data_IF_379194401032
#
_entry.id   IF_379194401032
#
_cell.length_a   1.000
_cell.length_b   1.000
_cell.length_c   1.000
_cell.angle_alpha   90.00
_cell.angle_beta   90.00
_cell.angle_gamma   90.00
#
_symmetry.space_group_name_H-M   'P 1'
#
loop_
_entity.id
_entity.type
_entity.pdbx_description
1 polymer ?
#
# COMPACT_ATOMS: atom_id res chain seq x y z
N UNK A 1 -11.57 4.47 -17.84
CA UNK A 1 -11.38 5.11 -16.97
C UNK A 1 -11.45 6.65 -18.34
N UNK A 2 -11.40 7.49 -17.63
CA UNK A 2 -11.28 8.64 -17.87
C UNK A 2 -9.40 9.06 -18.52
N UNK A 3 -9.35 9.62 -19.92
CA UNK A 3 -7.78 10.05 -19.88
C UNK A 3 -7.12 10.99 -18.98
N UNK A 4 -7.80 12.07 -18.61
CA UNK A 4 -7.48 12.93 -17.67
C UNK A 4 -7.25 12.51 -15.91
N UNK A 5 -7.83 11.76 -15.37
CA UNK A 5 -8.15 10.49 -14.64
C UNK A 5 -7.15 9.90 -14.55
N UNK A 6 -6.92 9.14 -15.47
CA UNK A 6 -5.46 7.99 -15.56
C UNK A 6 -4.01 9.28 -15.54
N UNK A 7 -4.27 10.07 -16.09
CA UNK A 7 -2.85 10.67 -16.18
C UNK A 7 -2.90 11.27 -14.84
N UNK A 8 -3.78 11.80 -14.44
CA UNK A 8 -3.61 12.64 -13.14
C UNK A 8 -2.63 11.08 -11.81
N UNK A 9 -3.60 10.04 -12.18
CA UNK A 9 -3.28 9.19 -10.90
C UNK A 9 -1.91 8.47 -11.23
N UNK A 10 -1.02 8.03 -12.50
CA UNK A 10 -0.38 7.86 -13.00
C UNK A 10 1.13 9.20 -12.70
N UNK A 11 0.81 10.25 -12.47
CA UNK A 11 1.23 11.64 -12.03
C UNK A 11 1.65 10.97 -10.40
N UNK A 12 0.59 11.16 -9.78
CA UNK A 12 0.59 10.80 -8.21
C UNK A 12 1.55 9.11 -7.61
N UNK A 13 1.00 8.58 -8.77
CA UNK A 13 2.06 6.94 -8.51
C UNK A 13 3.37 6.99 -8.74
N UNK A 14 3.86 7.91 -9.94
CA UNK A 14 5.25 8.69 -10.03
C UNK A 14 5.78 9.41 -9.04
N UNK A 15 5.16 10.65 -8.65
CA UNK A 15 5.65 11.18 -7.72
C UNK A 15 5.92 10.32 -6.27
N UNK A 16 4.84 9.40 -5.84
CA UNK A 16 4.82 8.57 -4.68
C UNK A 16 6.01 7.58 -4.86
N UNK A 17 6.71 7.45 -6.10
CA UNK A 17 7.88 6.58 -6.35
C UNK A 17 8.97 7.61 -5.85
N UNK A 18 9.15 8.40 -6.50
CA UNK A 18 10.04 8.74 -6.17
C UNK A 18 10.10 9.80 -5.04
N UNK A 19 8.99 10.22 -3.96
CA UNK A 19 9.18 10.27 -2.49
C UNK A 19 9.40 9.62 -1.83
N UNK A 20 9.48 7.80 -2.23
CA UNK A 20 9.75 6.99 -1.32
C UNK A 20 11.06 6.48 -1.79
N UNK A 21 12.01 6.80 -3.07
CA UNK A 21 13.48 6.95 -3.58
C UNK A 21 14.17 7.94 -2.59
N UNK A 22 13.53 9.27 -2.42
CA UNK A 22 14.47 10.28 -1.77
C UNK A 22 14.63 9.93 -0.23
N UNK A 23 13.22 9.59 0.47
CA UNK A 23 13.48 8.98 1.36
C UNK A 23 14.12 8.13 1.95
N UNK A 24 14.09 7.05 1.30
CA UNK A 24 15.19 5.78 1.23
C UNK A 24 16.65 6.30 1.69
N UNK A 25 16.80 6.84 0.58
CA UNK A 25 18.24 7.27 -0.07
C UNK A 25 18.55 8.28 1.33
N UNK A 26 17.97 9.21 1.64
CA UNK A 26 18.25 10.14 2.28
C UNK A 26 18.86 9.64 3.87
N UNK A 27 17.53 8.88 4.34
CA UNK A 27 17.95 7.86 5.43
C UNK A 27 18.95 6.90 5.55
N UNK A 28 19.65 6.44 3.94
CA UNK A 28 20.72 5.57 3.98
C UNK A 28 19.84 4.02 4.25
N UNK A 29 18.66 4.09 4.52
CA UNK A 29 17.64 2.80 5.12
C UNK A 29 16.12 2.68 4.50
N UNK A 30 16.10 1.66 4.50
CA UNK A 30 14.63 1.43 4.62
C UNK A 30 14.57 0.59 3.13
N UNK A 31 12.74 0.59 2.56
CA UNK A 31 12.48 -0.54 1.70
C UNK A 31 12.01 0.01 0.71
N UNK A 32 13.22 -0.02 -0.73
CA UNK A 32 12.57 0.72 -1.77
C UNK A 32 11.60 -0.26 -2.86
N UNK A 33 12.15 -1.72 -2.76
CA UNK A 33 11.18 -2.66 -3.64
C UNK A 33 9.87 -2.76 -3.51
N UNK A 34 9.53 -3.09 -2.27
CA UNK A 34 7.77 -3.29 -1.91
C UNK A 34 7.28 -1.91 -1.51
N UNK A 35 7.68 -0.91 -1.63
CA UNK A 35 7.11 0.66 -1.74
C UNK A 35 6.51 0.94 -2.99
N UNK A 36 7.48 1.07 -4.07
CA UNK A 36 7.64 1.34 -5.44
C UNK A 36 6.47 0.07 -6.06
N UNK A 37 6.36 -1.24 -5.75
CA UNK A 37 5.30 -2.37 -6.04
C UNK A 37 3.45 -1.56 -5.96
N UNK A 38 3.28 -0.97 -4.69
CA UNK A 38 2.64 -0.12 -4.06
C UNK A 38 1.79 1.14 -4.53
N UNK A 39 2.78 1.78 -5.36
CA UNK A 39 2.20 3.28 -5.66
C UNK A 39 0.78 3.64 -6.30
N UNK A 40 0.68 2.56 -7.45
CA UNK A 40 -0.54 2.82 -8.22
C UNK A 40 -1.72 2.29 -7.28
N UNK A 41 -1.30 1.37 -6.72
CA UNK A 41 -2.53 1.45 -5.17
C UNK A 41 -2.86 2.55 -4.27
N UNK A 42 -2.25 2.86 -3.95
CA UNK A 42 -1.70 4.49 -3.34
C UNK A 42 -2.09 5.32 -4.04
N UNK A 43 -2.31 5.31 -5.15
CA UNK A 43 -2.82 6.66 -6.02
C UNK A 43 -3.92 6.79 -6.11
N UNK A 44 -4.61 5.26 -6.69
CA UNK A 44 -5.66 5.09 -6.71
C UNK A 44 -6.33 5.20 -5.34
N UNK A 45 -6.23 5.20 -4.29
CA UNK A 45 -6.86 4.93 -2.70
C UNK A 45 -7.02 6.78 -2.19
N UNK A 46 -5.68 7.10 -2.80
CA UNK A 46 -5.52 8.38 -1.87
C UNK A 46 -6.01 9.45 -2.62
N UNK A 47 -6.30 9.44 -4.02
CA UNK A 47 -6.22 10.23 -4.93
C UNK A 47 -7.58 10.27 -5.89
N UNK A 48 -8.55 9.15 -5.11
CA UNK A 48 -9.53 8.65 -6.10
C UNK A 48 -10.80 8.21 -5.13
N UNK A 49 -10.11 7.34 -4.67
CA UNK A 49 -11.34 6.33 -3.52
C UNK A 49 -11.82 6.78 -2.71
N UNK A 50 -11.06 6.87 -1.57
CA UNK A 50 -10.72 7.39 -0.21
C UNK A 50 -11.47 8.61 0.17
N UNK A 51 -12.40 8.95 1.00
CA UNK A 51 -12.88 9.98 1.49
C UNK A 51 -11.93 10.41 2.64
N UNK A 52 -11.22 11.34 2.44
CA UNK A 52 -10.39 11.57 3.56
C UNK A 52 -9.97 13.11 3.69
N UNK A 53 -9.79 13.75 4.98
CA UNK A 53 -9.55 15.30 4.81
C UNK A 53 -7.68 15.36 5.50
N UNK A 54 -6.83 15.85 4.51
CA UNK A 54 -5.18 16.70 4.97
C UNK A 54 -5.77 17.32 6.27
N UNK A 55 -6.79 18.02 5.84
CA UNK A 55 -6.71 19.08 7.26
C UNK A 55 -7.09 18.46 8.71
N UNK A 56 -8.45 17.69 8.42
CA UNK A 56 -9.09 17.13 9.70
C UNK A 56 -8.29 15.61 9.14
N UNK A 57 -7.14 14.96 9.86
CA UNK A 57 -6.68 13.67 9.78
C UNK A 57 -7.18 12.59 10.89
N UNK A 58 -7.96 13.61 11.64
CA UNK A 58 -9.70 12.72 13.08
C UNK A 58 -10.44 12.82 13.02
N UNK A 59 -10.96 13.22 11.28
CA UNK A 59 -12.57 13.04 10.81
C UNK A 59 -13.18 11.84 11.45
N UNK A 60 -14.04 11.22 12.19
CA UNK A 60 -14.17 9.68 12.42
C UNK A 60 -14.91 9.23 11.22
N UNK A 61 -15.71 10.31 10.19
CA UNK A 61 -15.97 9.21 9.17
C UNK A 61 -15.66 8.80 8.03
N UNK A 62 -13.89 9.49 7.88
CA UNK A 62 -13.07 9.17 7.05
C UNK A 62 -12.73 7.91 7.03
N UNK A 63 -12.11 7.63 5.19
CA UNK A 63 -11.85 5.84 5.00
C UNK A 63 -10.91 5.94 6.00
N UNK A 64 -10.11 4.33 5.72
CA UNK A 64 -8.82 4.16 6.97
C UNK A 64 -7.95 3.11 6.00
N UNK A 65 -6.61 3.70 5.63
CA UNK A 65 -5.46 2.48 5.22
C UNK A 65 -4.80 1.98 6.29
N UNK A 66 -5.00 0.83 6.37
CA UNK A 66 -3.81 0.03 7.32
C UNK A 66 -2.72 -0.87 6.32
N UNK A 67 -1.42 0.08 6.45
CA UNK A 67 -0.53 -0.13 5.55
C UNK A 67 0.22 -1.53 6.53
N UNK A 68 -0.40 -2.76 6.28
CA UNK A 68 0.35 -4.48 7.01
C UNK A 68 1.49 -4.78 6.60
N UNK A 69 1.84 -3.96 5.95
CA UNK A 69 3.56 -4.69 5.33
C UNK A 69 4.16 -3.48 5.55
N UNK A 70 3.83 -2.59 6.95
CA UNK A 70 4.58 -1.71 7.51
C UNK A 70 6.39 -1.07 7.06
N UNK A 71 6.96 -1.92 6.30
CA UNK A 71 8.31 -1.58 5.64
C UNK A 71 8.15 -0.60 5.18
N UNK A 72 7.31 -1.00 4.24
CA UNK A 72 6.69 -0.01 2.76
C UNK A 72 6.41 1.04 3.10
N UNK A 73 6.46 2.06 3.98
CA UNK A 73 6.36 2.83 5.18
C UNK A 73 6.47 4.16 4.04
N UNK A 74 7.84 4.13 3.40
CA UNK A 74 7.90 5.21 2.29
C UNK A 74 7.44 5.60 1.20
N UNK A 75 6.45 4.89 1.00
CA UNK A 75 5.43 4.54 -0.02
C UNK A 75 4.04 5.63 0.24
N UNK A 76 3.70 5.09 1.69
CA UNK A 76 2.92 5.73 2.63
C UNK A 76 2.65 6.83 2.69
N UNK A 77 4.21 7.38 3.04
CA UNK A 77 4.39 8.40 3.88
C UNK A 77 4.50 9.61 2.53
N UNK A 78 4.79 8.91 1.14
CA UNK A 78 4.86 9.47 -0.07
C UNK A 78 3.84 10.06 -0.52
N UNK A 79 2.86 9.12 -0.36
CA UNK A 79 1.22 9.38 -0.49
C UNK A 79 0.61 9.96 0.31
N UNK A 80 0.75 10.12 1.49
CA UNK A 80 0.44 10.98 2.73
C UNK A 80 0.80 12.90 2.38
N UNK A 81 2.51 12.96 2.49
CA UNK A 81 2.49 14.08 2.08
C UNK A 81 2.26 14.83 1.01
N UNK A 82 1.94 13.96 -0.67
CA UNK A 82 1.72 14.42 -1.76
C UNK A 82 0.27 14.98 -1.51
N UNK A 83 -0.69 14.03 -0.71
CA UNK A 83 -2.22 14.28 -0.42
C UNK A 83 -2.22 15.58 0.35
N UNK A 84 -1.51 16.16 1.41
CA UNK A 84 -1.12 17.35 2.26
C UNK A 84 -1.41 17.24 3.33
N UNK A 85 -1.17 15.87 3.93
CA UNK A 85 -1.20 15.23 5.27
C UNK A 85 -0.11 16.17 6.00
N UNK A 86 1.07 16.38 5.16
CA UNK A 86 2.35 17.31 6.16
C UNK A 86 2.88 17.55 4.68
N UNK A 87 4.00 18.44 5.13
CA UNK A 87 5.06 18.35 3.73
C UNK A 87 5.89 17.96 3.47
N UNK A 88 5.91 17.73 1.91
CA UNK A 88 6.49 16.84 0.90
C UNK A 88 8.11 17.20 1.81
N UNK A 89 8.71 18.17 2.21
CA UNK A 89 10.34 18.19 2.47
C UNK A 89 10.73 17.56 3.97
N UNK A 90 9.05 16.98 4.52
CA UNK A 90 9.40 16.11 5.74
C UNK A 90 10.13 14.71 5.27
N UNK A 91 10.05 14.42 4.02
CA UNK A 91 10.11 12.78 3.64
C UNK A 91 11.75 12.92 3.93
N UNK A 92 12.58 13.37 3.78
CA UNK A 92 14.19 13.95 3.80
C UNK A 92 14.96 13.73 4.74
N UNK A 93 13.87 13.67 5.91
CA UNK A 93 13.77 13.31 7.53
C UNK A 93 13.37 11.93 8.01
N UNK A 94 13.52 11.56 7.16
CA UNK A 94 12.75 9.31 7.15
C UNK A 94 13.42 9.07 8.22
N UNK A 95 13.20 8.40 8.98
CA UNK A 95 14.17 7.76 10.10
C UNK A 95 15.33 8.42 10.92
N UNK A 96 15.42 9.73 11.08
CA UNK A 96 16.25 10.05 11.45
C UNK A 96 15.76 10.35 13.41
N UNK A 97 16.69 10.43 13.94
CA UNK A 97 16.07 10.81 15.60
C UNK A 97 15.29 11.24 16.11
N UNK A 98 14.97 12.61 15.09
CA UNK A 98 14.12 13.79 15.84
C UNK A 98 13.07 14.02 14.60
N UNK A 99 12.62 13.18 13.76
CA UNK A 99 11.70 12.99 12.55
C UNK A 99 10.59 12.11 13.34
N UNK A 100 9.54 12.44 13.06
CA UNK A 100 7.90 11.50 12.81
C UNK A 100 7.83 10.40 12.19
N UNK A 101 8.59 10.63 10.82
CA UNK A 101 8.41 10.14 9.77
C UNK A 101 9.45 8.91 10.39
N UNK A 102 8.47 8.01 10.81
CA UNK A 102 9.63 6.50 11.71
C UNK A 102 9.68 5.20 10.74
N UNK A 103 10.87 4.64 11.20
CA UNK A 103 10.82 3.59 9.75
C UNK A 103 9.98 2.63 9.46
N UNK A 104 9.11 2.84 9.94
CA UNK A 104 7.69 1.74 10.36
C UNK A 104 6.59 3.11 10.65
N UNK A 105 5.60 2.79 10.18
CA UNK A 105 4.57 3.22 10.07
C UNK A 105 3.93 3.53 12.21
N UNK A 106 3.74 4.84 12.40
CA UNK A 106 3.31 5.64 13.72
C UNK A 106 2.42 6.31 14.05
N UNK A 107 1.05 5.49 14.27
CA UNK A 107 0.01 6.11 14.23
C UNK A 107 0.11 7.85 15.09
N UNK A 108 0.59 7.39 16.49
CA UNK A 108 0.75 8.69 17.49
C UNK A 108 1.59 9.56 16.66
N UNK A 109 2.15 9.48 15.55
CA UNK A 109 3.31 10.67 15.48
C UNK A 109 3.16 11.09 14.22
N UNK A 110 2.31 10.37 13.28
CA UNK A 110 2.19 10.58 11.54
C UNK A 110 1.28 10.98 11.42
N UNK A 111 0.52 12.35 11.25
CA UNK A 111 -1.01 12.37 10.77
C UNK A 111 -1.53 11.51 9.41
N UNK A 112 -2.52 10.96 9.28
CA UNK A 112 -2.99 10.32 8.34
C UNK A 112 -2.89 8.57 8.45
N UNK A 113 -1.24 8.56 9.44
CA UNK A 113 -1.32 7.03 9.41
C UNK A 113 -2.48 6.53 10.91
N UNK A 114 -3.35 5.13 10.64
CA UNK A 114 -4.14 4.68 11.14
C UNK A 114 -3.80 3.59 12.21
N UNK A 115 -3.11 3.16 11.62
CA UNK A 115 -2.15 1.79 12.78
C UNK A 115 -1.12 1.70 12.93
N UNK A 116 -0.30 1.72 14.23
CA UNK A 116 1.34 1.82 14.10
C UNK A 116 1.78 0.08 13.37
N UNK A 117 2.15 -0.37 12.65
CA UNK A 117 2.51 -1.83 11.81
C UNK A 117 4.10 -1.97 12.00
N UNK A 118 4.52 -3.24 11.39
CA UNK A 118 5.88 -3.17 11.14
C UNK A 118 6.15 -4.82 11.59
N UNK A 119 5.87 -5.36 12.83
CA UNK A 119 5.27 -6.79 12.92
C UNK A 119 4.05 -7.05 12.24
N UNK A 120 4.45 -8.00 11.08
CA UNK A 120 4.04 -8.40 9.88
C UNK A 120 2.57 -9.37 10.50
N UNK A 121 1.51 -9.07 9.56
CA UNK A 121 0.05 -10.10 9.85
C UNK A 121 -1.01 -9.47 11.09
N UNK A 122 0.31 -8.28 11.55
CA UNK A 122 -0.92 -7.78 12.38
C UNK A 122 -1.97 -6.73 12.27
N UNK A 123 -1.07 -5.78 11.04
CA UNK A 123 -2.52 -4.99 10.66
C UNK A 123 -3.60 -5.77 10.19
N UNK A 124 -3.29 -6.53 9.51
CA UNK A 124 -5.04 -6.64 9.15
C UNK A 124 -5.79 -7.21 10.03
N UNK A 125 -5.67 -7.73 11.40
CA UNK A 125 -6.63 -7.84 12.34
C UNK A 125 -6.91 -6.67 13.08
N UNK A 126 -5.79 -5.33 13.03
CA UNK A 126 -6.37 -3.82 13.09
C UNK A 126 -7.34 -3.25 12.52
N UNK A 127 -7.35 -3.64 10.86
CA UNK A 127 -8.36 -3.45 10.17
C UNK A 127 -9.69 -3.70 10.08
N UNK A 128 -9.95 -5.03 10.80
CA UNK A 128 -11.08 -6.28 10.99
C UNK A 128 -10.96 -5.44 12.14
N UNK A 129 -10.59 -4.45 13.51
CA UNK A 129 -10.95 -4.05 14.17
C UNK A 129 -11.71 -3.09 14.01
N UNK A 130 -11.11 -1.68 13.19
CA UNK A 130 -11.57 -0.87 12.60
C UNK A 130 -13.05 -0.49 11.60
N UNK A 131 -12.84 -2.01 11.01
CA UNK A 131 -14.32 -2.23 10.01
C UNK A 131 -15.59 -2.75 10.86
N UNK A 132 -15.11 -3.12 11.63
CA UNK A 132 -16.00 -3.65 12.93
C UNK A 132 -16.91 -2.62 13.66
N UNK A 133 -15.99 -1.88 14.28
CA UNK A 133 -16.13 -0.58 14.87
C UNK A 133 -17.24 0.47 14.13
N UNK A 134 -16.68 0.18 12.75
CA UNK A 134 -17.72 1.21 11.56
C UNK A 134 -18.91 0.71 11.48
N UNK A 135 -18.82 -1.00 11.34
CA UNK A 135 -20.57 -1.48 11.26
C UNK A 135 -21.53 -1.58 12.75
N UNK A 136 -20.84 -1.63 13.69
CA UNK A 136 -21.41 -1.49 14.82
C UNK A 136 -22.16 0.33 15.27
N UNK A 137 -21.03 1.09 14.56
CA UNK A 137 -21.47 2.48 15.27
C UNK A 137 -22.48 2.96 13.86
N UNK A 138 -23.09 2.07 12.90
CA UNK A 138 -23.47 2.58 11.66
C UNK A 138 -22.88 3.68 10.86
N UNK A 139 -21.54 3.81 10.90
CA UNK A 139 -20.80 4.90 10.10
C UNK A 139 -20.46 3.76 9.05
N UNK A 140 -20.94 4.95 7.46
CA UNK A 140 -20.62 4.17 6.15
C UNK A 140 -19.09 4.71 5.82
N UNK A 141 -18.03 4.93 6.37
CA UNK A 141 -16.31 4.78 6.20
C UNK A 141 -16.08 3.37 5.78
N UNK A 142 -15.44 2.88 4.91
CA UNK A 142 -14.45 1.93 4.73
C UNK A 142 -13.39 1.65 5.25
N UNK A 143 -12.99 0.91 5.18
CA UNK A 143 -11.12 0.33 5.97
C UNK A 143 -10.67 -0.26 4.41
N UNK A 144 -9.61 -0.33 4.23
CA UNK A 144 -8.88 -0.77 3.44
C UNK A 144 -7.45 -0.95 4.15
N UNK A 145 -6.56 -2.30 3.46
CA UNK A 145 -5.50 -2.67 4.51
C UNK A 145 -4.75 -3.56 3.12
N UNK A 146 -3.18 -3.04 3.13
CA UNK A 146 -1.81 -3.67 2.24
C UNK A 146 -1.63 -4.35 3.08
N UNK A 147 -1.12 -5.33 2.29
CA UNK A 147 -0.20 -6.84 2.41
C UNK A 147 1.03 -6.97 1.57
N UNK A 148 1.61 -7.62 2.10
CA UNK A 148 2.63 -8.43 1.19
C UNK A 148 1.88 -10.05 1.10
N UNK A 149 2.59 -10.57 -0.03
CA UNK A 149 2.25 -11.48 -0.32
C UNK A 149 3.57 -12.72 0.91
N UNK A 150 4.59 -13.11 1.02
CA UNK A 150 5.35 -12.96 1.98
C UNK A 150 4.53 -13.29 3.41
N UNK A 151 4.10 -11.84 3.83
CA UNK A 151 3.18 -11.48 5.12
C UNK A 151 2.35 -12.59 5.09
N UNK A 152 1.95 -13.41 4.33
CA UNK A 152 0.58 -14.76 4.38
C UNK A 152 1.12 -15.63 5.03
N UNK A 153 2.26 -15.53 5.30
CA UNK A 153 2.59 -16.57 6.16
C UNK A 153 2.78 -16.95 7.80
N UNK A 154 2.16 -15.57 8.39
CA UNK A 154 1.61 -15.28 9.81
C UNK A 154 0.56 -16.22 9.75
N UNK A 155 0.62 -16.66 10.63
CA UNK A 155 -0.52 -17.56 11.16
C UNK A 155 -1.81 -16.36 11.64
N UNK A 156 -1.18 -15.46 11.75
CA UNK A 156 -2.24 -14.28 12.21
C UNK A 156 -3.11 -14.01 11.14
N UNK A 157 -2.39 -13.97 10.13
CA UNK A 157 -3.22 -13.46 8.91
C UNK A 157 -4.70 -14.19 8.59
N UNK A 158 -4.04 -15.56 9.12
CA UNK A 158 -5.66 -16.28 8.70
C UNK A 158 -6.52 -16.41 9.47
N UNK A 159 -5.91 -15.96 10.98
CA UNK A 159 -7.14 -15.79 12.17
C UNK A 159 -8.36 -14.15 11.79
N UNK A 160 -7.36 -13.24 11.29
CA UNK A 160 -8.33 -12.19 10.73
C UNK A 160 -8.84 -12.48 9.24
N UNK A 161 -8.48 -13.15 8.70
CA UNK A 161 -9.30 -13.97 7.72
C UNK A 161 -10.71 -14.28 7.48
N UNK A 162 -10.49 -15.36 8.66
CA UNK A 162 -12.10 -15.95 9.44
C UNK A 162 -13.03 -15.32 9.78
N UNK A 163 -12.21 -14.25 10.66
CA UNK A 163 -12.83 -13.31 11.57
C UNK A 163 -13.61 -12.29 10.89
N UNK A 164 -13.26 -11.93 9.82
CA UNK A 164 -13.74 -10.73 8.61
C UNK A 164 -14.60 -11.50 8.05
N UNK A 165 -14.90 -12.72 7.58
CA UNK A 165 -16.01 -13.38 7.02
C UNK A 165 -16.59 -13.87 7.74
N UNK A 166 -16.59 -14.22 9.06
CA UNK A 166 -17.31 -14.15 9.96
C UNK A 166 -18.46 -13.14 10.36
N UNK A 167 -17.97 -11.92 10.86
CA UNK A 167 -17.99 -10.49 10.83
C UNK A 167 -19.03 -9.96 9.94
N UNK A 168 -18.75 -10.86 8.16
CA UNK A 168 -19.48 -9.94 7.68
C UNK A 168 -19.08 -8.96 6.78
N UNK A 169 -17.59 -8.48 7.17
CA UNK A 169 -17.27 -7.38 6.92
C UNK A 169 -17.06 -6.72 5.85
N UNK A 170 -17.99 -6.38 4.52
CA UNK A 170 -18.65 -5.65 3.93
C UNK A 170 -18.01 -4.30 3.79
N UNK A 171 -17.72 -3.78 4.50
CA UNK A 171 -16.91 -2.51 4.42
C UNK A 171 -15.63 -2.17 4.38
N UNK A 172 -14.68 -3.42 4.06
CA UNK A 172 -12.85 -4.11 4.06
C UNK A 172 -12.77 -4.43 3.14
N UNK A 173 -11.70 -4.10 2.40
CA UNK A 173 -11.24 -4.38 1.42
C UNK A 173 -9.76 -3.92 1.53
N UNK A 174 -9.16 -5.59 1.32
CA UNK A 174 -7.95 -5.68 1.56
C UNK A 174 -7.04 -5.78 0.26
N UNK A 175 -6.07 -5.96 -0.09
CA UNK A 175 -5.07 -5.75 -1.24
C UNK A 175 -3.83 -6.85 -0.73
N UNK A 176 -3.31 -7.99 -1.19
CA UNK A 176 -1.99 -8.47 -1.44
C UNK A 176 -1.53 -7.67 -2.38
N UNK A 177 -0.25 -7.42 -2.26
CA UNK A 177 0.68 -7.13 -3.21
C UNK A 177 1.51 -8.30 -3.54
N UNK A 178 1.00 -9.07 -4.77
CA UNK A 178 1.35 -10.11 -4.87
C UNK A 178 2.86 -10.20 -6.05
N UNK A 179 4.24 -10.01 -5.74
CA UNK A 179 5.14 -9.39 -6.67
C UNK A 179 6.19 -10.37 -6.15
N UNK A 180 5.73 -11.70 -5.51
CA UNK A 180 6.67 -12.67 -5.81
C UNK A 180 7.69 -13.03 -4.81
N UNK A 181 8.02 -12.23 -4.25
CA UNK A 181 9.38 -11.59 -3.49
C UNK A 181 9.35 -11.56 -2.36
N UNK A 182 10.26 -12.04 -1.36
CA UNK A 182 10.34 -11.90 0.12
C UNK A 182 11.83 -11.69 0.48
N UNK A 183 12.50 -11.32 2.04
CA UNK A 183 13.74 -11.47 2.01
C UNK A 183 14.57 -12.47 1.19
N UNK A 184 14.56 -13.49 1.59
CA UNK A 184 15.34 -14.67 1.25
C UNK A 184 14.98 -14.95 -0.53
N UNK A 185 14.44 -14.23 -1.11
CA UNK A 185 14.20 -14.31 -2.55
C UNK A 185 12.54 -15.38 -2.67
N UNK A 186 12.53 -15.73 -3.72
CA UNK A 186 10.81 -16.11 -4.42
C UNK A 186 10.16 -17.00 -3.64
N UNK A 187 8.69 -16.32 -3.20
CA UNK A 187 7.88 -16.88 -1.87
C UNK A 187 7.73 -18.62 -2.28
N UNK A 188 8.12 -18.85 -3.42
CA UNK A 188 7.80 -20.51 -3.96
C UNK A 188 9.08 -20.96 -3.14
N UNK A 189 9.93 -20.61 -3.26
CA UNK A 189 11.02 -21.40 -2.62
C UNK A 189 11.40 -21.24 -1.08
N UNK A 190 10.51 -20.19 -0.49
CA UNK A 190 10.92 -19.74 0.45
C UNK A 190 9.64 -20.85 1.76
N UNK A 191 8.47 -20.01 1.47
CA UNK A 191 7.65 -21.12 2.11
C UNK A 191 6.32 -20.29 0.84
N UNK A 192 6.06 -21.40 0.20
CA UNK A 192 4.92 -20.54 -0.31
C UNK A 192 3.58 -20.86 0.02
N UNK A 193 2.93 -19.42 -0.19
CA UNK A 193 1.37 -18.94 0.27
C UNK A 193 0.33 -19.06 -1.14
N UNK A 194 0.86 -20.08 -1.92
CA UNK A 194 0.09 -20.58 -3.48
C UNK A 194 -0.80 -21.27 -2.81
N UNK A 195 -2.10 -21.68 -3.64
CA UNK A 195 -2.48 -20.91 -4.37
C UNK A 195 -3.68 -19.57 -3.16
N UNK A 196 -3.04 -17.83 -3.69
CA UNK A 196 -3.36 -17.17 -2.49
C UNK A 196 -4.95 -16.51 -2.76
N UNK A 197 -5.45 -16.98 -4.25
CA UNK A 197 -6.86 -16.66 -4.33
C UNK A 197 -7.78 -17.69 -3.80
N UNK A 198 -7.21 -18.86 -4.01
CA UNK A 198 -7.93 -19.97 -3.57
C UNK A 198 -8.43 -19.81 -2.20
N UNK A 199 -7.36 -20.01 -1.11
CA UNK A 199 -7.17 -19.72 0.16
C UNK A 199 -8.57 -18.09 0.97
N UNK A 200 -7.74 -17.70 0.04
CA UNK A 200 -8.70 -16.26 0.24
C UNK A 200 -9.99 -16.94 0.37
N UNK A 201 -10.81 -17.50 -1.18
CA UNK A 201 -11.96 -17.87 -1.38
C UNK A 201 -12.58 -19.13 -0.11
N UNK A 202 -11.98 -19.99 0.40
CA UNK A 202 -11.78 -20.90 1.31
C UNK A 202 -12.21 -20.32 2.58
N UNK A 203 -11.46 -18.99 2.72
CA UNK A 203 -11.90 -18.41 4.03
C UNK A 203 -13.14 -17.78 4.18
N UNK A 204 -13.92 -17.56 3.00
CA UNK A 204 -15.22 -17.11 2.82
C UNK A 204 -15.35 -15.73 2.21
N UNK A 205 -14.06 -15.19 1.63
CA UNK A 205 -13.22 -13.82 0.79
C UNK A 205 -14.40 -13.88 -0.24
N UNK A 206 -14.92 -12.56 -0.71
CA UNK A 206 -14.25 -12.34 -2.24
C UNK A 206 -13.91 -12.00 -2.66
N UNK A 207 -12.86 -12.97 -3.82
CA UNK A 207 -11.56 -12.66 -4.37
C UNK A 207 -11.62 -11.79 -5.53
N UNK A 208 -10.69 -11.03 -6.03
CA UNK A 208 -10.86 -10.41 -7.73
C UNK A 208 -9.02 -10.42 -7.83
N UNK A 209 -8.70 -10.97 -8.85
CA UNK A 209 -7.30 -11.24 -8.95
C UNK A 209 -6.97 -9.61 -10.01
N UNK A 210 -6.27 -8.99 -10.24
CA UNK A 210 -5.57 -7.97 -11.33
C UNK A 210 -4.12 -7.85 -11.30
N UNK A 211 -3.93 -7.63 -12.55
CA UNK A 211 -2.63 -6.41 -12.76
C UNK A 211 -2.68 -5.31 -11.17
N UNK A 212 -1.57 -5.22 -10.53
CA UNK A 212 -1.37 -3.78 -9.89
C UNK A 212 -1.35 -2.35 -10.27
N UNK A 213 -0.81 -2.75 -12.10
CA UNK A 213 -0.16 -1.27 -12.39
C UNK A 213 -0.93 -1.03 -13.63
N UNK A 214 -2.48 -1.68 -13.72
CA UNK A 214 -3.21 -1.33 -14.28
C UNK A 214 -4.49 -0.44 -13.97
N UNK A 215 -4.29 0.88 -13.69
CA UNK A 215 -5.20 1.54 -13.03
C UNK A 215 -7.13 1.54 -13.46
N UNK A 216 -7.52 0.76 -14.39
CA UNK A 216 -8.54 0.10 -14.93
C UNK A 216 -9.34 -0.81 -14.03
N UNK A 217 -8.23 -1.97 -13.97
CA UNK A 217 -8.85 -3.12 -13.29
C UNK A 217 -8.64 -2.54 -11.65
N UNK A 218 -7.90 -1.91 -10.74
CA UNK A 218 -7.49 -1.19 -9.70
C UNK A 218 -8.54 -0.97 -9.59
N UNK A 219 -9.37 0.33 -9.97
CA UNK A 219 -10.30 1.41 -10.04
C UNK A 219 -12.14 -0.05 -9.92
N UNK A 220 -12.06 -0.55 -11.04
CA UNK A 220 -12.86 -1.85 -11.25
C UNK A 220 -12.71 -3.05 -10.22
N UNK A 221 -11.96 -3.28 -9.44
CA UNK A 221 -12.17 -4.44 -8.59
C UNK A 221 -12.39 -3.47 -7.14
N UNK A 222 -12.15 -2.05 -6.71
CA UNK A 222 -12.60 -1.19 -5.85
C UNK A 222 -13.80 -1.41 -5.97
N UNK A 223 -14.26 -1.15 -7.09
CA UNK A 223 -15.75 -0.64 -7.06
C UNK A 223 -16.80 -1.82 -7.04
N UNK A 224 -16.27 -3.23 -7.51
CA UNK A 224 -16.61 -4.18 -7.30
C UNK A 224 -16.94 -4.84 -5.57
N UNK A 225 -15.56 -4.54 -5.18
CA UNK A 225 -15.55 -4.60 -3.47
C UNK A 225 -16.21 -3.29 -2.72
N UNK A 226 -17.08 -2.79 -3.39
CA UNK A 226 -17.65 -1.30 -2.93
C UNK A 226 -19.44 -2.19 -2.92
N UNK A 227 -19.47 -3.09 -3.68
CA UNK A 227 -20.90 -3.34 -3.97
C UNK A 227 -21.59 -4.66 -4.05
N UNK A 228 -20.28 -5.34 -3.36
CA UNK A 228 -20.25 -6.85 -3.04
C UNK A 228 -20.86 -6.85 -1.59
N UNK A 229 -21.41 -7.07 -1.08
CA UNK A 229 -22.17 -7.21 0.52
C UNK A 229 -22.75 -8.72 1.41
N UNK A 230 -22.20 -8.21 2.51
CA UNK A 230 -22.64 -9.55 3.77
C UNK A 230 -21.14 -10.53 3.68
N UNK A 231 -19.78 -9.89 2.80
CA UNK A 231 -18.59 -10.60 2.98
C UNK A 231 -17.33 -9.25 2.53
N UNK A 232 -16.26 -9.57 3.19
CA UNK A 232 -14.96 -8.56 3.09
C UNK A 232 -14.56 -8.97 1.15
N UNK A 233 -14.03 -8.16 0.89
CA UNK A 233 -13.24 -8.25 -0.56
C UNK A 233 -11.63 -8.47 -0.14
N UNK A 234 -10.36 -9.02 -0.88
CA UNK A 234 -9.45 -9.19 -1.19
C UNK A 234 -9.19 -9.48 -2.49
N UNK A 235 -8.01 -8.40 -2.58
CA UNK A 235 -7.80 -7.91 -4.14
C UNK A 235 -6.13 -8.72 -4.41
N UNK A 236 -6.32 -9.62 -4.98
CA UNK A 236 -4.65 -9.74 -4.83
C UNK A 236 -4.24 -9.35 -6.23
N UNK A 237 -3.25 -8.14 -5.85
CA UNK A 237 -2.94 -7.78 -6.81
C UNK A 237 -1.29 -7.92 -7.24
N UNK A 238 -1.43 -8.77 -8.62
CA UNK A 238 0.12 -9.08 -9.26
C UNK A 238 1.04 -7.99 -9.85
N UNK A 239 1.64 -7.79 -8.72
CA UNK A 239 2.78 -6.35 -8.92
C UNK A 239 3.86 -6.82 -9.58
N UNK A 240 4.82 -5.82 -9.23
CA UNK A 240 6.54 -5.80 -9.63
C UNK A 240 7.46 -5.26 -8.63
N UNK A 241 7.93 -6.04 -7.72
CA UNK A 241 8.82 -5.44 -7.01
C UNK A 241 9.98 -4.42 -7.60
N UNK A 242 9.86 -3.36 -7.11
CA UNK A 242 10.87 -2.35 -7.79
C UNK A 242 10.05 -1.81 -8.50
N UNK A 243 8.85 -1.48 -8.83
CA UNK A 243 8.17 -1.29 -10.23
C UNK A 243 8.81 0.39 -10.51
N UNK A 244 9.22 0.58 -11.32
CA UNK A 244 9.01 1.83 -12.73
C UNK A 244 10.53 2.00 -12.12
N UNK A 245 11.43 1.83 -11.83
CA UNK A 245 12.99 1.92 -11.90
C UNK A 245 13.64 0.67 -12.28
N UNK A 246 14.21 0.51 -13.30
CA UNK A 246 14.32 -0.60 -14.16
C UNK A 246 15.63 -1.57 -13.55
N UNK A 247 16.52 -1.23 -12.59
CA UNK A 247 17.53 -1.99 -11.64
C UNK A 247 17.04 -2.39 -10.81
N UNK A 248 16.18 -2.01 -10.43
CA UNK A 248 15.39 -2.76 -9.08
C UNK A 248 13.97 -3.51 -9.37
N UNK A 249 13.63 -3.40 -10.20
CA UNK A 249 11.84 -4.44 -10.68
C UNK A 249 13.12 -6.23 -10.90
N UNK A 250 11.67 -6.58 -9.99
CA UNK A 250 12.11 -8.07 -9.64
C UNK A 250 13.72 -8.47 -9.27
N UNK A 251 14.18 -7.87 -8.59
CA UNK A 251 15.52 -7.86 -7.68
C UNK A 251 15.02 -8.08 -6.37
N UNK A 252 15.20 -9.40 -5.46
CA UNK A 252 14.79 -9.18 -4.27
C UNK A 252 16.33 -8.29 -3.47
N UNK A 253 17.31 -8.08 -3.78
CA UNK A 253 18.20 -7.29 -3.17
C UNK A 253 17.91 -5.64 -2.87
N UNK A 254 16.95 -5.31 -3.52
CA UNK A 254 16.15 -4.01 -3.33
C UNK A 254 15.19 -4.37 -2.18
N UNK A 255 14.84 -5.44 -1.68
CA UNK A 255 14.03 -5.48 -0.51
C UNK A 255 14.20 -4.68 0.88
N UNK A 256 15.56 -4.46 1.31
CA UNK A 256 15.89 -3.37 2.22
C UNK A 256 16.84 -2.64 2.25
N UNK A 257 17.38 -2.46 0.77
CA UNK A 257 18.75 -1.77 0.82
C UNK A 257 18.68 -0.45 0.57
N UNK A 258 19.04 0.40 1.03
CA UNK A 258 19.11 1.87 0.29
C UNK A 258 20.27 1.90 -0.92
N UNK A 259 19.48 2.49 -2.12
CA UNK A 259 20.42 3.00 -3.15
C UNK A 259 21.37 3.86 -3.16
N UNK A 260 22.64 3.74 -3.18
CA UNK A 260 24.34 4.26 -3.30
C UNK A 260 23.43 5.50 -4.33
N UNK A 261 24.44 7.07 -4.32
CA UNK A 261 24.35 8.08 -4.95
C UNK A 261 24.17 7.49 -6.15
N UNK A 262 24.60 7.13 -7.35
CA UNK A 262 24.82 6.74 -8.69
C UNK A 262 23.26 6.06 -8.97
N UNK A 263 23.09 5.44 -7.98
CA UNK A 263 21.61 4.35 -8.24
C UNK A 263 20.34 5.00 -7.56
N UNK A 264 20.88 6.06 -6.73
CA UNK A 264 19.81 7.17 -6.84
C UNK A 264 19.14 8.26 -7.43
N UNK A 265 20.20 8.78 -8.42
CA UNK A 265 20.47 9.58 -8.99
C UNK A 265 19.75 9.17 -10.81
N UNK A 266 20.31 7.30 -11.10
CA UNK A 266 20.40 6.83 -12.14
C UNK A 266 18.54 6.51 -11.94
N UNK A 267 17.46 6.28 -10.61
CA UNK A 267 15.78 6.09 -10.65
C UNK A 267 15.46 7.21 -10.32
N UNK A 268 16.27 8.39 -9.97
CA UNK A 268 15.23 9.77 -9.82
C UNK A 268 15.04 9.93 -11.61
N UNK A 269 16.12 9.95 -12.27
CA UNK A 269 16.33 10.51 -14.07
C UNK A 269 14.88 9.18 -14.22
N UNK A 270 15.11 8.43 -14.18
CA UNK A 270 13.54 7.20 -14.93
C UNK A 270 12.57 8.08 -14.76
N UNK A 271 12.31 8.35 -13.03
CA UNK A 271 11.12 8.49 -13.05
C UNK A 271 10.88 9.60 -13.13
N UNK A 272 11.54 10.90 -12.74
CA UNK A 272 11.45 12.29 -14.23
C UNK A 272 11.22 12.51 -15.44
N UNK A 273 11.67 11.44 -16.55
CA UNK A 273 11.25 10.88 -17.64
C UNK A 273 10.23 10.13 -17.64
N UNK A 274 9.69 9.88 -16.92
CA UNK A 274 7.89 8.98 -16.86
C UNK A 274 7.21 10.28 -16.48
N UNK A 275 7.50 11.29 -15.43
CA UNK A 275 6.98 12.36 -15.50
C UNK A 275 6.72 13.19 -15.95
N UNK A 276 7.88 13.65 -16.76
CA UNK A 276 7.22 14.39 -18.45
C UNK A 276 6.82 13.90 -19.57
N UNK A 277 6.92 12.85 -19.77
CA UNK A 277 6.33 11.88 -20.56
C UNK A 277 4.65 12.43 -20.30
N UNK A 278 4.43 11.74 -19.18
CA UNK A 278 3.10 11.88 -18.94
C UNK A 278 2.63 13.45 -18.45
N UNK A 279 3.42 14.81 -18.44
CA UNK A 279 2.99 16.06 -18.40
C UNK A 279 2.80 16.23 -19.89
N UNK A 280 2.95 15.70 -20.75
CA UNK A 280 3.26 16.28 -21.76
C UNK A 280 1.80 15.73 -22.92
N UNK A 281 1.49 14.33 -22.50
CA UNK A 281 0.88 13.71 -22.99
C UNK A 281 -0.93 14.42 -22.75
#
# INVERSE_FOLDING_TARGET
>A
MEKEKLKRLSIAATKIRKHAIEAVYSAASGHPGGSLSIADILAVLYFDVMNVKPDDPKWEDRDRLVLSKGHCTPALYGALAEKGFFPVSELKKFRQIDSFLQGHPDMKGVPGVDMSTGSLGQGISAANGMAIAGKLSNKSYRVYAILGDGELQEGQVWEAAMFAAHYKLDNLTAFVDFNGLQIDGDISKVMSPLPIDEKFRAFGWHVIVIDAHDYEQIENAINEAKNTKGKPTMIVAKSIKGKGVSFMENEPGWHGNAPKKEQYEQAIKELDAQLSALEVE
#
